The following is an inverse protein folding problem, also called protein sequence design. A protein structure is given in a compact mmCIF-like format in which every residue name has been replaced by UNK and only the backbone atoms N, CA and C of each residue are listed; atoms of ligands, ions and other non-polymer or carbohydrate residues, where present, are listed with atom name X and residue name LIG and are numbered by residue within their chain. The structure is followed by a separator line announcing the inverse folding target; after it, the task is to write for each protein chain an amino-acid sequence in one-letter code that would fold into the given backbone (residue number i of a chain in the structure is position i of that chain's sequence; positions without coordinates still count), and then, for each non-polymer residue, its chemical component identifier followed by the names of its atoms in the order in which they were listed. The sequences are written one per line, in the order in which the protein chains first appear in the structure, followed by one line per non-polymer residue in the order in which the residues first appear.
data_IF_797085918241
#
_entry.id   IF_797085918241
#
_cell.length_a   1.000
_cell.length_b   1.000
_cell.length_c   1.000
_cell.angle_alpha   90.00
_cell.angle_beta   90.00
_cell.angle_gamma   90.00
#
_symmetry.space_group_name_H-M   'P 1'
#
loop_
_entity.id
_entity.type
_entity.pdbx_description
1 polymer ?
#
# COMPACT_ATOMS: atom_id res chain seq x y z
N UNK A 1 14.28 -10.59 11.09
CA UNK A 1 14.31 -9.33 9.62
C UNK A 1 13.22 -8.99 9.50
N UNK A 2 12.52 -7.47 9.94
CA UNK A 2 11.84 -7.08 9.78
C UNK A 2 11.23 -6.61 8.30
N UNK A 3 10.93 -6.78 7.66
CA UNK A 3 10.48 -5.83 5.89
C UNK A 3 10.75 -4.70 5.92
N UNK A 4 11.11 -4.34 4.31
CA UNK A 4 11.91 -3.19 3.98
C UNK A 4 10.95 -1.68 4.19
N UNK A 5 9.41 -1.71 4.04
CA UNK A 5 8.71 -1.18 4.21
C UNK A 5 8.41 -0.96 6.32
N UNK A 6 8.55 -2.16 6.96
CA UNK A 6 8.77 -2.76 7.78
C UNK A 6 9.71 -1.20 8.63
N UNK A 7 10.73 -1.45 7.73
CA UNK A 7 11.98 -1.00 8.20
C UNK A 7 12.02 0.73 8.11
N UNK A 8 11.61 1.11 7.03
CA UNK A 8 11.46 2.45 6.59
C UNK A 8 10.71 2.78 7.74
N UNK A 9 8.89 2.60 7.69
CA UNK A 9 8.00 2.89 8.76
C UNK A 9 7.90 2.75 10.57
N UNK A 10 8.80 1.60 10.84
CA UNK A 10 8.76 1.17 12.16
C UNK A 10 10.70 1.56 12.65
N UNK A 11 11.29 1.86 11.83
CA UNK A 11 12.41 2.45 12.70
C UNK A 11 11.82 3.87 13.79
N UNK A 12 12.09 2.95 14.65
CA UNK A 12 12.44 3.92 15.76
C UNK A 12 13.15 5.10 15.77
N UNK A 13 12.51 6.38 16.22
CA UNK A 13 13.51 7.13 16.81
C UNK A 13 14.32 6.37 18.12
N UNK A 14 15.60 6.50 18.32
CA UNK A 14 15.87 6.32 19.79
C UNK A 14 15.83 7.17 20.87
N UNK A 15 14.90 7.99 20.78
CA UNK A 15 14.36 8.93 21.48
C UNK A 15 13.08 9.83 21.31
N UNK A 16 12.08 9.31 22.43
CA UNK A 16 10.71 10.13 22.06
C UNK A 16 9.45 8.90 22.13
N UNK A 17 8.03 9.36 22.82
CA UNK A 17 7.37 8.86 22.84
C UNK A 17 6.79 8.49 21.30
N UNK A 18 6.42 7.56 21.37
CA UNK A 18 5.82 6.48 20.02
C UNK A 18 4.78 7.65 19.04
N UNK A 19 5.04 7.54 17.83
CA UNK A 19 4.76 8.45 17.20
C UNK A 19 3.07 8.42 17.05
N UNK A 20 2.37 9.35 17.07
CA UNK A 20 0.73 9.57 17.54
C UNK A 20 0.07 9.28 15.58
N UNK A 21 1.15 9.21 14.75
CA UNK A 21 0.65 8.89 13.23
C UNK A 21 1.11 7.29 13.21
N UNK A 22 0.20 6.83 11.92
CA UNK A 22 -0.30 5.63 11.20
C UNK A 22 0.99 4.96 10.59
N UNK A 23 2.22 4.35 10.46
CA UNK A 23 3.03 4.19 9.64
C UNK A 23 2.95 4.12 9.05
N UNK A 24 2.05 3.89 7.97
CA UNK A 24 1.53 3.74 6.86
C UNK A 24 1.14 5.09 6.12
N UNK A 25 0.29 5.94 7.16
CA UNK A 25 0.14 7.57 6.55
C UNK A 25 1.78 8.14 5.88
N UNK A 26 2.54 7.75 6.82
CA UNK A 26 4.02 7.98 6.36
C UNK A 26 4.84 7.28 4.56
N UNK A 27 4.01 6.29 5.12
CA UNK A 27 4.26 5.21 3.46
C UNK A 27 3.80 6.36 2.61
N UNK A 28 2.21 6.10 2.53
CA UNK A 28 1.23 7.15 1.57
C UNK A 28 2.05 8.70 1.16
N UNK A 29 2.30 9.80 2.11
CA UNK A 29 3.10 10.51 2.06
C UNK A 29 4.15 10.66 0.82
N UNK A 30 5.23 9.65 1.44
CA UNK A 30 6.48 9.44 0.52
C UNK A 30 6.07 9.05 -0.63
N UNK A 31 5.38 7.86 -0.53
CA UNK A 31 4.95 7.79 -2.13
C UNK A 31 4.63 8.67 -3.21
N UNK A 32 3.59 9.23 -2.52
CA UNK A 32 3.13 10.63 -2.97
C UNK A 32 3.91 11.78 -3.51
N UNK A 33 5.54 11.50 -3.27
CA UNK A 33 6.23 12.81 -2.91
C UNK A 33 7.16 13.29 -4.66
N UNK A 34 6.15 13.13 -5.50
CA UNK A 34 7.25 12.81 -7.05
C UNK A 34 8.00 14.41 -7.16
N UNK A 35 7.12 15.45 -6.91
CA UNK A 35 7.78 16.46 -6.66
C UNK A 35 7.46 17.45 -5.55
N UNK A 36 8.48 18.70 -5.34
CA UNK A 36 7.85 19.70 -4.22
C UNK A 36 6.63 19.85 -4.32
N UNK A 37 5.95 19.67 -2.77
CA UNK A 37 4.21 19.47 -2.47
C UNK A 37 3.96 20.47 -1.67
N UNK A 38 3.03 21.24 -1.17
CA UNK A 38 2.92 21.80 0.08
C UNK A 38 2.25 20.90 1.21
N UNK A 39 2.32 21.07 2.75
CA UNK A 39 1.42 20.45 3.50
C UNK A 39 0.24 20.01 3.46
N UNK A 40 -0.21 21.11 3.24
CA UNK A 40 -1.98 21.26 2.90
C UNK A 40 -2.30 20.42 1.60
N UNK A 41 -1.70 20.56 0.68
CA UNK A 41 -2.13 19.63 -0.54
C UNK A 41 -1.61 18.36 -0.55
N UNK A 42 -0.84 17.89 0.34
CA UNK A 42 -0.26 16.53 0.95
C UNK A 42 -1.54 15.89 1.90
N UNK A 43 -2.26 17.00 2.79
CA UNK A 43 -3.17 16.23 3.83
C UNK A 43 -4.11 16.28 3.27
N UNK A 44 -4.26 16.94 2.12
CA UNK A 44 -6.00 16.72 1.37
C UNK A 44 -5.47 15.92 0.64
N UNK A 45 -4.65 15.57 -0.32
CA UNK A 45 -4.82 14.50 -0.77
C UNK A 45 -4.40 13.24 -0.40
N UNK A 46 -4.10 12.79 1.16
CA UNK A 46 -4.46 11.84 1.31
C UNK A 46 -5.29 11.59 2.39
N UNK A 47 -6.65 12.40 2.70
CA UNK A 47 -7.45 12.08 3.54
C UNK A 47 -6.85 12.81 5.60
N UNK A 48 -6.15 12.81 5.37
CA UNK A 48 -5.68 13.42 6.94
C UNK A 48 -5.70 14.55 6.90
N UNK A 49 -5.59 14.75 8.81
CA UNK A 49 -5.61 16.15 9.27
C UNK A 49 -4.22 16.60 9.29
N UNK A 50 -4.11 18.14 9.02
CA UNK A 50 -3.07 18.67 9.00
C UNK A 50 -2.02 18.28 10.22
N UNK A 51 -2.27 18.58 11.51
CA UNK A 51 -1.79 18.06 12.40
C UNK A 51 -0.79 16.21 12.32
N UNK A 52 -1.14 15.71 11.74
CA UNK A 52 -1.03 14.56 11.54
C UNK A 52 0.32 14.83 10.15
N UNK A 53 -0.41 15.18 9.21
CA UNK A 53 0.55 15.63 8.37
C UNK A 53 1.98 16.37 8.76
N UNK A 54 1.89 17.20 10.08
CA UNK A 54 3.13 17.91 9.83
C UNK A 54 4.06 16.94 10.88
N UNK A 55 3.22 15.86 11.47
CA UNK A 55 4.12 15.13 11.95
C UNK A 55 4.80 14.21 10.88
N UNK A 56 4.14 13.02 10.25
CA UNK A 56 4.66 12.82 9.46
C UNK A 56 5.64 13.12 8.61
N UNK A 57 5.39 14.41 8.03
CA UNK A 57 6.53 15.14 7.53
C UNK A 57 7.86 15.38 8.39
N UNK A 58 7.54 15.92 9.41
CA UNK A 58 8.34 15.87 10.59
C UNK A 58 9.49 14.58 10.44
N UNK A 59 8.91 13.70 10.69
CA UNK A 59 9.47 11.93 10.50
C UNK A 59 10.16 11.48 9.51
N UNK A 60 9.62 11.87 8.19
CA UNK A 60 10.53 11.84 6.93
C UNK A 60 12.06 12.71 6.58
N UNK A 61 11.51 14.31 7.28
CA UNK A 61 12.66 15.12 7.64
C UNK A 61 13.86 14.19 8.50
N UNK A 62 13.54 14.21 9.40
CA UNK A 62 14.57 13.70 10.71
C UNK A 62 15.46 12.30 9.81
N UNK A 63 14.19 11.56 9.54
CA UNK A 63 15.07 10.22 8.98
C UNK A 63 15.82 10.38 7.42
N UNK A 64 15.65 11.88 6.81
CA UNK A 64 16.76 12.08 5.92
C UNK A 64 16.13 11.83 4.19
N UNK A 65 14.86 11.59 4.76
CA UNK A 65 14.00 10.78 3.45
C UNK A 65 13.52 12.11 2.39
N UNK A 66 13.07 13.21 3.36
CA UNK A 66 12.88 14.50 2.53
C UNK A 66 13.54 15.86 2.91
N UNK A 67 13.74 16.83 2.00
CA UNK A 67 14.13 18.26 2.64
C UNK A 67 12.63 18.99 2.41
N UNK A 68 12.80 19.85 3.32
CA UNK A 68 11.40 20.89 3.91
C UNK A 68 12.27 22.32 3.27
N UNK A 69 11.26 23.11 2.76
CA UNK A 69 11.06 24.90 2.02
C UNK A 69 10.15 25.23 2.61
N UNK A 70 9.91 26.22 1.92
CA UNK A 70 8.61 27.21 2.45
C UNK A 70 7.35 27.23 1.18
N UNK A 71 8.49 26.58 -0.11
CA UNK A 71 7.57 26.13 -1.26
C UNK A 71 7.23 24.54 -1.16
N UNK A 72 7.41 24.03 0.31
CA UNK A 72 6.74 22.47 0.44
C UNK A 72 8.06 21.39 1.24
N UNK A 73 7.68 20.49 0.27
CA UNK A 73 8.71 19.00 0.70
C UNK A 73 8.62 18.37 -0.68
N UNK A 74 10.03 17.93 -0.69
CA UNK A 74 10.41 17.04 -1.84
C UNK A 74 11.37 15.71 -1.22
N UNK A 75 11.68 14.86 -2.16
CA UNK A 75 12.54 13.80 -1.75
C UNK A 75 14.26 14.12 -1.56
N UNK A 76 15.27 14.19 -0.71
CA UNK A 76 16.40 13.76 -0.91
C UNK A 76 17.01 12.96 -1.89
N UNK A 77 18.54 12.73 -1.91
CA UNK A 77 19.27 11.61 -2.72
C UNK A 77 18.79 10.57 -2.13
N UNK A 78 18.86 10.45 -0.87
CA UNK A 78 18.38 9.12 0.40
C UNK A 78 17.24 8.77 0.00
N UNK A 79 15.89 9.34 -0.43
CA UNK A 79 14.79 9.26 -0.42
C UNK A 79 14.52 8.83 -1.37
N UNK A 80 14.68 9.38 -2.56
CA UNK A 80 15.06 9.09 -3.88
C UNK A 80 15.29 7.66 -4.31
N UNK A 81 16.60 7.15 -3.89
CA UNK A 81 16.87 5.99 -4.14
C UNK A 81 16.51 5.16 -3.32
N UNK A 82 15.15 5.31 -2.02
CA UNK A 82 14.79 4.82 -1.27
C UNK A 82 12.99 4.26 -2.02
N UNK A 83 12.52 5.38 -2.25
CA UNK A 83 11.64 5.08 -3.22
C UNK A 83 11.48 4.38 -4.84
N UNK A 84 12.97 4.13 -5.30
CA UNK A 84 12.67 3.26 -6.55
C UNK A 84 12.80 2.28 -6.01
N UNK A 85 13.65 1.84 -4.87
CA UNK A 85 13.41 -0.01 -4.41
C UNK A 85 11.95 -0.20 -4.17
N UNK A 86 11.70 0.65 -3.13
CA UNK A 86 9.93 0.61 -3.04
C UNK A 86 9.21 0.28 -4.27
N UNK A 87 9.25 1.17 -5.48
CA UNK A 87 8.71 0.87 -6.50
C UNK A 87 9.19 -0.36 -7.50
N UNK A 88 10.36 -0.79 -7.62
CA UNK A 88 10.58 -2.34 -7.73
C UNK A 88 9.87 -2.92 -6.87
N UNK A 89 8.94 -3.06 -6.39
CA UNK A 89 8.16 -4.07 -5.25
C UNK A 89 6.80 -3.73 -4.90
N UNK A 90 6.37 -2.60 -4.97
CA UNK A 90 5.10 -2.20 -5.76
C UNK A 90 5.40 -1.34 -6.72
N UNK A 91 4.63 -2.03 -7.50
CA UNK A 91 3.91 -1.57 -8.94
C UNK A 91 3.40 -0.39 -9.02
N UNK A 92 2.51 -1.13 -8.91
CA UNK A 92 1.19 0.09 -8.66
C UNK A 92 0.14 0.11 -7.45
N UNK A 93 -0.82 1.33 -7.11
CA UNK A 93 -1.63 1.34 -6.34
C UNK A 93 -2.67 1.97 -7.11
N UNK A 94 -4.37 1.54 -7.54
CA UNK A 94 -5.39 2.01 -8.17
C UNK A 94 -6.47 1.88 -7.20
N UNK A 95 -7.60 2.62 -7.50
CA UNK A 95 -8.72 2.75 -7.42
C UNK A 95 -9.56 1.04 -7.74
N UNK A 96 -10.23 0.77 -8.09
CA UNK A 96 -11.19 -0.46 -7.63
C UNK A 96 -12.43 -0.38 -8.16
N UNK A 97 -12.98 -0.41 -8.97
CA UNK A 97 -14.65 -0.16 -8.90
C UNK A 97 -15.49 -1.04 -7.88
N UNK A 98 -16.71 -0.81 -7.34
CA UNK A 98 -17.17 -1.86 -6.58
C UNK A 98 -17.76 -2.99 -7.38
N UNK A 99 -17.88 -3.96 -6.99
CA UNK A 99 -18.12 -5.13 -7.74
C UNK A 99 -18.36 -6.35 -6.75
N UNK A 100 -19.37 -7.36 -7.59
CA UNK A 100 -19.62 -8.23 -6.61
C UNK A 100 -18.00 -9.14 -5.58
N UNK A 101 -16.93 -8.75 -6.42
CA UNK A 101 -15.82 -9.41 -5.49
C UNK A 101 -15.07 -7.96 -4.50
N UNK A 102 -16.15 -7.87 -4.33
CA UNK A 102 -15.81 -6.31 -3.09
C UNK A 102 -16.46 -6.23 -2.29
N UNK A 103 -17.71 -7.17 -2.54
CA UNK A 103 -18.89 -7.11 -1.84
C UNK A 103 -19.74 -5.19 -1.93
N UNK A 104 -18.88 -5.17 -2.88
CA UNK A 104 -20.44 -3.74 -3.11
C UNK A 104 -19.95 -2.98 -2.68
N UNK A 105 -18.30 -2.58 -2.07
CA UNK A 105 -17.77 -2.12 -1.35
C UNK A 105 -16.40 -1.21 -2.10
N UNK A 106 -16.07 0.45 -1.66
CA UNK A 106 -15.10 0.84 -2.45
C UNK A 106 -14.33 0.32 -2.67
N UNK A 107 -13.17 0.21 -3.62
CA UNK A 107 -11.44 -0.75 -3.28
C UNK A 107 -10.68 -0.19 -3.62
N UNK A 108 -9.98 -0.33 -3.22
CA UNK A 108 -8.56 -0.08 -4.04
C UNK A 108 -7.40 -1.40 -4.11
N UNK A 109 -6.44 -2.00 -4.75
CA UNK A 109 -5.75 -2.38 -4.77
C UNK A 109 -4.20 -1.81 -5.30
N UNK A 110 -3.14 -3.35 -4.97
CA UNK A 110 -1.97 -3.10 -4.60
C UNK A 110 -1.10 -3.94 -5.62
N UNK A 111 -0.53 -3.67 -6.74
CA UNK A 111 0.42 -4.22 -7.97
C UNK A 111 1.48 -5.03 -7.10
N UNK A 112 1.64 -5.95 -6.75
CA UNK A 112 3.19 -6.32 -5.89
C UNK A 112 4.28 -7.25 -6.54
N UNK A 113 5.50 -7.32 -7.12
CA UNK A 113 6.47 -7.93 -7.49
C UNK A 113 7.61 -8.45 -6.88
N UNK A 114 7.66 -10.02 -7.17
CA UNK A 114 8.86 -10.57 -6.94
C UNK A 114 8.72 -10.52 -5.16
N UNK A 115 7.26 -10.65 -4.56
CA UNK A 115 6.75 -10.66 -3.24
C UNK A 115 6.69 -12.62 -2.67
N UNK A 116 7.07 -12.57 -1.39
CA UNK A 116 6.91 -13.82 -1.18
C UNK A 116 6.26 -13.92 0.45
N UNK A 117 5.26 -14.82 0.35
CA UNK A 117 4.61 -15.13 1.47
C UNK A 117 5.12 -15.48 2.80
N UNK A 118 5.42 -14.96 4.20
CA UNK A 118 5.77 -16.21 5.08
C UNK A 118 4.52 -16.69 5.84
N UNK A 119 3.33 -16.84 5.31
CA UNK A 119 2.36 -17.34 6.16
C UNK A 119 1.37 -18.19 5.44
N UNK A 120 0.57 -18.84 5.87
CA UNK A 120 -0.50 -19.28 4.98
C UNK A 120 -1.52 -17.86 4.32
N UNK A 121 -2.45 -18.27 3.86
CA UNK A 121 -3.05 -17.16 3.03
C UNK A 121 -4.46 -17.03 3.73
N UNK A 122 -4.70 -17.75 4.93
CA UNK A 122 -5.71 -17.70 5.81
C UNK A 122 -5.41 -16.70 6.96
N UNK A 123 -3.92 -17.06 7.37
CA UNK A 123 -3.54 -16.25 8.56
C UNK A 123 -3.54 -14.62 7.46
N UNK A 124 -3.18 -15.05 6.72
CA UNK A 124 -2.57 -13.46 5.89
C UNK A 124 -4.21 -12.66 5.93
N UNK A 125 -4.78 -13.28 5.12
CA UNK A 125 -6.12 -12.46 4.78
C UNK A 125 -6.29 -12.03 6.41
N UNK A 126 -6.24 -12.58 7.53
CA UNK A 126 -7.34 -12.31 8.91
C UNK A 126 -6.54 -11.08 9.72
N UNK A 127 -4.97 -11.29 9.23
CA UNK A 127 -4.34 -10.25 9.42
C UNK A 127 -4.46 -8.75 8.58
N UNK A 128 -4.37 -9.00 7.59
CA UNK A 128 -5.14 -8.05 6.50
C UNK A 128 -5.94 -7.82 6.66
N UNK A 129 -7.03 -8.16 7.31
CA UNK A 129 -8.52 -7.44 7.72
C UNK A 129 -8.20 -6.71 9.00
N UNK A 130 -7.55 -7.42 10.01
CA UNK A 130 -6.87 -6.65 11.13
C UNK A 130 -6.03 -5.54 10.91
N UNK A 131 -5.75 -5.01 9.69
CA UNK A 131 -5.43 -3.74 8.85
C UNK A 131 -6.58 -2.48 8.81
N UNK A 132 -7.93 -2.92 9.32
CA UNK A 132 -8.74 -2.20 9.19
C UNK A 132 -9.92 -1.95 8.00
N UNK A 133 -9.30 -3.14 7.00
CA UNK A 133 -10.23 -3.29 5.71
C UNK A 133 -11.32 -4.45 6.37
N UNK A 134 -12.14 -3.99 5.41
CA UNK A 134 -13.90 -5.00 5.71
C UNK A 134 -13.63 -6.15 5.12
N UNK A 135 -12.50 -5.92 4.29
CA UNK A 135 -12.10 -7.33 3.55
C UNK A 135 -11.00 -7.54 2.91
N UNK A 136 -10.28 -8.05 2.40
CA UNK A 136 -8.90 -8.56 1.19
C UNK A 136 -8.89 -9.11 0.99
N UNK A 137 -8.64 -9.24 -0.47
CA UNK A 137 -8.48 -10.75 -1.34
C UNK A 137 -6.94 -10.35 -1.97
N UNK A 138 -6.36 -11.45 -1.97
CA UNK A 138 -5.20 -11.95 -2.23
C UNK A 138 -5.10 -12.78 -4.01
N UNK A 139 -4.75 -11.56 -5.00
CA UNK A 139 -4.50 -12.65 -6.12
C UNK A 139 -3.32 -12.25 -6.62
N UNK A 140 -2.91 -13.72 -7.32
CA UNK A 140 -1.60 -13.92 -8.31
C UNK A 140 -2.13 -14.28 -9.88
N UNK A 141 -1.24 -13.59 -10.22
CA UNK A 141 -1.16 -13.40 -12.06
C UNK A 141 0.05 -14.51 -12.08
N UNK A 142 -1.01 -15.63 -12.43
CA UNK A 142 -0.40 -16.92 -13.24
C UNK A 142 -1.31 -17.43 -14.82
N UNK A 143 0.24 -17.66 -15.61
CA UNK A 143 -0.39 -17.91 -16.88
C UNK A 143 -1.42 -17.18 -17.79
N UNK A 144 -1.01 -16.10 -17.48
CA UNK A 144 -2.13 -14.63 -18.11
C UNK A 144 -3.07 -14.33 -17.55
N UNK A 145 -3.42 -14.85 -16.09
CA UNK A 145 -4.78 -14.72 -15.74
C UNK A 145 -4.38 -14.39 -14.28
N UNK A 146 -5.29 -13.68 -13.92
CA UNK A 146 -5.63 -13.53 -11.84
C UNK A 146 -6.72 -14.89 -11.59
N UNK A 147 -5.61 -15.43 -10.37
CA UNK A 147 -5.94 -16.60 -9.40
C UNK A 147 -6.61 -16.21 -7.96
N UNK A 148 -7.59 -16.59 -7.76
CA UNK A 148 -7.62 -16.34 -6.03
C UNK A 148 -6.84 -17.59 -5.23
N UNK A 149 -6.78 -17.51 -4.22
CA UNK A 149 -6.53 -18.68 -3.17
C UNK A 149 -7.55 -19.31 -2.59
N UNK A 150 -7.79 -20.84 -2.33
CA UNK A 150 -5.82 -21.92 -2.56
C UNK A 150 -5.68 -21.45 -4.50
N UNK A 151 -4.50 -21.43 -5.06
CA UNK A 151 -3.91 -21.00 -6.41
C UNK A 151 -4.25 -22.59 -6.95
N UNK A 152 -4.91 -23.33 -6.31
CA UNK A 152 -4.53 -24.58 -7.45
C UNK A 152 -6.64 -24.93 -7.64
N UNK A 153 -7.69 -24.27 -6.91
CA UNK A 153 -8.67 -24.20 -7.70
C UNK A 153 -8.63 -23.96 -8.35
N UNK A 154 -9.86 -24.11 -9.69
CA UNK A 154 -10.02 -23.48 -10.45
C UNK A 154 -10.69 -21.95 -10.11
N UNK A 155 -10.34 -21.51 -10.84
CA UNK A 155 -10.93 -20.02 -10.57
C UNK A 155 -12.44 -19.61 -10.25
N UNK A 156 -12.86 -19.45 -9.49
CA UNK A 156 -14.74 -19.44 -9.49
C UNK A 156 -15.02 -18.76 -10.63
N UNK A 157 -15.88 -19.30 -11.46
CA UNK A 157 -16.35 -18.31 -12.79
C UNK A 157 -16.99 -17.63 -12.52
N UNK A 158 -17.27 -17.56 -11.14
CA UNK A 158 -18.64 -16.24 -10.70
C UNK A 158 -17.54 -15.23 -10.71
N UNK A 159 -16.05 -15.05 -10.71
CA UNK A 159 -15.89 -14.04 -11.08
C UNK A 159 -14.64 -13.28 -11.45
N UNK A 160 -15.11 -14.24 -13.51
CA UNK A 160 -13.86 -13.81 -14.05
C UNK A 160 -14.69 -12.33 -14.91
N UNK A 161 -15.01 -11.99 -14.56
CA UNK A 161 -15.33 -10.32 -15.36
C UNK A 161 -14.50 -9.39 -14.36
N UNK A 162 -14.70 -9.34 -13.06
CA UNK A 162 -14.09 -9.10 -11.88
C UNK A 162 -12.47 -8.91 -12.55
N UNK A 163 -12.11 -10.50 -12.39
CA UNK A 163 -10.30 -10.63 -12.29
C UNK A 163 -9.97 -10.24 -14.16
N UNK A 164 -10.64 -10.25 -15.24
CA UNK A 164 -10.41 -9.43 -16.62
C UNK A 164 -10.52 -8.37 -16.13
N UNK A 165 -11.20 -7.42 -15.64
CA UNK A 165 -11.21 -5.82 -15.46
C UNK A 165 -9.86 -6.00 -14.58
N UNK A 166 -9.64 -6.31 -13.60
CA UNK A 166 -8.32 -5.86 -12.83
C UNK A 166 -7.07 -6.16 -13.63
N UNK A 167 -6.72 -7.58 -14.52
CA UNK A 167 -5.61 -7.74 -15.56
C UNK A 167 -5.59 -6.57 -16.20
N UNK A 168 -6.75 -5.85 -17.03
CA UNK A 168 -6.73 -4.95 -17.69
C UNK A 168 -6.24 -3.65 -17.26
N UNK A 169 -6.69 -3.44 -16.09
CA UNK A 169 -6.48 -2.80 -14.98
C UNK A 169 -4.67 -2.51 -14.43
N UNK A 170 -4.10 -3.68 -14.47
CA UNK A 170 -3.00 -3.45 -14.24
C UNK A 170 -1.84 -3.97 -15.12
N UNK A 171 -0.60 -3.60 -15.19
CA UNK A 171 0.51 -4.38 -15.87
C UNK A 171 1.08 -5.22 -15.16
N UNK A 172 0.21 -6.42 -15.49
CA UNK A 172 0.99 -7.53 -14.50
C UNK A 172 1.86 -8.42 -15.01
N UNK A 173 2.82 -8.91 -14.50
CA UNK A 173 4.10 -10.35 -14.91
C UNK A 173 3.71 -11.45 -14.26
N UNK A 174 4.43 -12.27 -14.73
CA UNK A 174 4.29 -13.82 -14.44
C UNK A 174 4.89 -13.47 -12.69
N UNK A 175 3.82 -14.33 -11.73
CA UNK A 175 3.86 -13.98 -10.27
C UNK A 175 3.59 -12.99 -9.91
N UNK A 176 3.52 -11.95 -9.90
CA UNK A 176 2.92 -10.65 -9.46
C UNK A 176 1.94 -11.40 -8.97
N UNK A 177 1.48 -10.23 -7.86
CA UNK A 177 0.54 -10.24 -6.54
C UNK A 177 -0.17 -8.92 -6.78
N UNK A 178 -1.52 -8.98 -7.14
CA UNK A 178 -2.29 -8.17 -6.57
C UNK A 178 -3.18 -7.98 -5.30
N UNK A 179 -3.11 -7.29 -4.16
CA UNK A 179 -3.64 -7.10 -2.94
C UNK A 179 -4.80 -6.12 -2.95
N UNK A 180 -6.23 -6.80 -3.25
CA UNK A 180 -7.46 -6.11 -3.25
C UNK A 180 -8.17 -5.94 -1.98
N UNK A 181 -7.48 -4.68 -1.57
CA UNK A 181 -8.47 -3.96 -0.30
C UNK A 181 -9.95 -3.29 -0.41
N UNK A 182 -10.56 -3.60 0.58
CA UNK A 182 -11.98 -3.25 -0.02
C UNK A 182 -12.90 -3.11 1.78
N UNK A 183 -13.65 -1.77 1.20
CA UNK A 183 -14.16 -1.39 2.98
C UNK A 183 -15.33 0.34 2.63
N UNK A 184 -15.61 0.56 3.85
CA UNK A 184 -16.06 1.46 3.87
C UNK A 184 -16.02 2.83 3.18
N UNK A 185 -14.48 3.14 3.39
CA UNK A 185 -14.40 4.71 2.54
C UNK A 185 -12.73 4.34 1.90
N UNK A 186 -12.82 5.06 0.53
CA UNK A 186 -11.70 5.16 0.20
C UNK A 186 -10.30 5.65 0.74
N UNK A 187 -10.35 6.24 1.61
CA UNK A 187 -9.11 6.63 2.07
C UNK A 187 -8.70 5.57 3.27
N UNK A 188 -9.32 5.02 4.84
CA UNK A 188 -9.02 3.95 4.98
C UNK A 188 -9.31 2.45 4.46
N UNK A 189 -10.01 2.03 3.44
CA UNK A 189 -8.90 0.97 2.12
C UNK A 189 -7.49 1.29 1.85
N UNK A 190 -7.29 2.37 1.56
CA UNK A 190 -6.16 2.57 0.89
C UNK A 190 -5.02 2.77 2.13
N UNK A 191 -5.06 3.05 3.36
CA UNK A 191 -4.64 3.29 4.57
C UNK A 191 -4.19 2.21 4.90
N UNK A 192 -5.68 1.01 5.06
CA UNK A 192 -5.36 -0.55 5.27
C UNK A 192 -4.57 -1.44 4.18
N UNK A 193 -4.67 -1.43 3.36
CA UNK A 193 -3.74 -1.52 2.01
C UNK A 193 -2.52 -1.25 2.34
N UNK A 194 -1.65 0.28 2.67
CA UNK A 194 -0.59 0.25 2.84
C UNK A 194 -0.15 -0.46 4.26
N UNK A 195 -0.59 -0.75 5.13
CA UNK A 195 -0.68 -1.11 6.48
C UNK A 195 -0.50 -3.27 6.10
N UNK A 196 -1.19 -3.21 5.73
CA UNK A 196 -1.18 -5.32 4.68
C UNK A 196 -0.02 -5.22 4.09
N UNK A 197 0.28 -4.39 3.18
CA UNK A 197 1.65 -4.41 2.28
C UNK A 197 2.83 -4.64 3.43
N UNK A 198 2.62 -3.97 4.44
CA UNK A 198 3.70 -3.92 5.90
C UNK A 198 3.79 -5.74 6.49
N UNK A 199 3.10 -5.98 5.98
CA UNK A 199 3.06 -7.55 6.48
C UNK A 199 3.66 -8.70 5.54
N UNK A 200 3.97 -8.20 4.08
CA UNK A 200 4.87 -9.15 3.36
C UNK A 200 5.91 -8.63 3.28
N UNK A 201 7.00 -9.86 2.60
CA UNK A 201 8.54 -9.13 2.80
C UNK A 201 8.68 -8.81 1.42
N UNK A 202 8.54 -7.48 1.36
CA UNK A 202 8.85 -6.51 -0.02
C UNK A 202 10.29 -5.39 0.33
#
# INVERSE_FOLDING_TARGET
MRGFIQHILLERGKYGPAPRFAAEDAARAFWRLERRTGRAALAHSLGIGEGTMRTVLRSLYVKGLIDSAPSGHKLTAKGFTILQKLRKKIISLKQVPASPLTFEFPASAIQLRGVRFRMDTLTLRDEMVRSGLSGCTLLRFDNGRLIIPPFHAPTHAKYAPQLNTLTKLFSLEEGDIVLLGYGKNKVDVERGLWKACALLNI
#
